data_IF_852446286047
#
_entry.id   IF_852446286047
#
_cell.length_a   1.000
_cell.length_b   1.000
_cell.length_c   1.000
_cell.angle_alpha   90.00
_cell.angle_beta   90.00
_cell.angle_gamma   90.00
#
_symmetry.space_group_name_H-M   'P 1'
#
loop_
_entity.id
_entity.type
_entity.pdbx_description
1 polymer ?
#
# COMPACT_ATOMS: atom_id res chain seq x y z
N UNK A 1 16.98 24.12 -6.88
CA UNK A 1 16.10 24.62 -5.54
C UNK A 1 15.74 23.77 -5.49
N UNK A 2 16.18 23.48 -3.96
CA UNK A 2 15.48 22.14 -3.06
C UNK A 2 14.31 22.23 -2.69
N UNK A 3 13.27 21.85 -2.65
CA UNK A 3 12.22 22.30 -2.48
C UNK A 3 12.32 21.23 -1.11
N UNK A 4 12.05 22.42 -0.02
CA UNK A 4 12.05 21.86 1.85
C UNK A 4 10.84 22.00 2.24
N UNK A 5 9.87 21.04 2.93
CA UNK A 5 8.57 20.88 3.61
C UNK A 5 8.74 21.40 4.62
N UNK A 6 8.85 22.49 5.47
CA UNK A 6 8.92 22.95 6.49
C UNK A 6 7.67 22.24 7.28
N UNK A 7 8.14 21.36 8.01
CA UNK A 7 6.26 20.59 9.02
C UNK A 7 5.72 20.13 8.60
N UNK A 8 6.37 19.07 7.05
CA UNK A 8 5.46 18.12 6.10
C UNK A 8 4.00 17.80 7.29
N UNK A 9 4.27 17.12 8.34
CA UNK A 9 3.58 16.14 9.20
C UNK A 9 2.29 17.10 9.63
N UNK A 10 2.70 18.48 9.90
CA UNK A 10 2.09 19.26 11.44
C UNK A 10 1.31 20.27 9.76
N UNK A 11 1.81 20.18 8.58
CA UNK A 11 1.23 20.62 7.37
C UNK A 11 -0.01 19.30 7.20
N UNK A 12 0.23 18.74 7.19
CA UNK A 12 -0.94 17.52 7.13
C UNK A 12 -1.98 17.63 7.90
N UNK A 13 -1.79 17.63 8.91
CA UNK A 13 -2.49 17.33 10.64
C UNK A 13 -3.48 18.78 9.98
N UNK A 14 -2.83 19.79 10.14
CA UNK A 14 -3.26 21.17 10.11
C UNK A 14 -4.29 21.47 9.28
N UNK A 15 -4.47 20.72 7.84
CA UNK A 15 -5.18 20.94 6.93
C UNK A 15 -6.56 20.05 7.13
N UNK A 16 -8.04 21.34 7.28
CA UNK A 16 -8.98 20.94 7.52
C UNK A 16 -9.84 20.10 6.21
N UNK A 17 -9.37 19.77 4.80
CA UNK A 17 -9.56 18.82 4.00
C UNK A 17 -8.42 17.66 4.36
N UNK A 18 -7.69 17.27 5.12
CA UNK A 18 -7.55 16.57 5.69
C UNK A 18 -8.05 15.42 6.13
N UNK A 19 -8.68 14.14 5.83
CA UNK A 19 -9.33 13.18 6.08
C UNK A 19 -8.55 12.13 6.78
N UNK A 20 -8.88 11.67 8.08
CA UNK A 20 -7.98 10.48 8.68
C UNK A 20 -8.43 9.79 9.24
N UNK A 21 -8.46 8.23 9.47
CA UNK A 21 -8.95 7.37 10.12
C UNK A 21 -9.17 7.27 11.47
N UNK A 22 -10.61 7.68 11.69
CA UNK A 22 -11.30 7.79 12.66
C UNK A 22 -12.00 6.37 13.60
N UNK A 23 -10.80 5.93 14.51
CA UNK A 23 -11.75 4.85 15.13
C UNK A 23 -13.57 4.36 15.06
N UNK A 24 -14.55 5.27 15.49
CA UNK A 24 -15.40 5.29 15.37
C UNK A 24 -16.38 4.93 13.79
N UNK A 25 -15.03 4.81 12.92
CA UNK A 25 -15.48 4.30 11.45
C UNK A 25 -15.14 2.93 10.93
N UNK A 26 -14.18 2.63 12.07
CA UNK A 26 -13.24 1.17 12.15
C UNK A 26 -14.66 -0.08 11.88
N UNK A 27 -14.70 -0.80 10.75
CA UNK A 27 -15.46 -1.80 10.66
C UNK A 27 -15.17 -2.96 9.92
N UNK A 28 -14.51 -4.04 10.39
CA UNK A 28 -14.51 -5.36 9.09
C UNK A 28 -15.09 -5.33 7.74
N UNK A 29 -14.49 -4.94 7.01
CA UNK A 29 -14.93 -5.51 5.71
C UNK A 29 -15.48 -7.18 5.65
N UNK A 30 -16.74 -7.31 5.21
CA UNK A 30 -17.41 -8.82 4.42
C UNK A 30 -17.03 -9.12 2.83
N UNK A 31 -16.49 -10.26 3.79
CA UNK A 31 -15.82 -11.30 1.63
C UNK A 31 -16.63 -11.29 1.08
N UNK A 32 -18.21 -10.72 1.20
CA UNK A 32 -18.99 -10.64 0.24
C UNK A 32 -19.18 -9.41 -0.92
N UNK A 33 -18.55 -8.44 0.02
CA UNK A 33 -18.22 -7.01 -0.40
C UNK A 33 -16.84 -6.89 -1.78
N UNK A 34 -16.14 -7.96 -1.56
CA UNK A 34 -14.88 -8.21 -1.78
C UNK A 34 -14.84 -7.89 -3.54
N UNK A 35 -16.03 -7.94 -4.37
CA UNK A 35 -15.77 -8.29 -6.21
C UNK A 35 -16.12 -6.29 -6.09
N UNK A 36 -16.90 -6.22 -5.14
CA UNK A 36 -17.79 -4.72 -5.52
C UNK A 36 -16.06 -3.66 -5.12
N UNK A 37 -15.49 -4.02 -3.88
CA UNK A 37 -14.59 -3.14 -3.21
C UNK A 37 -13.11 -3.35 -4.50
N UNK A 38 -13.05 -4.58 -4.84
CA UNK A 38 -11.84 -4.76 -5.72
C UNK A 38 -12.14 -3.62 -7.03
N UNK A 39 -13.23 -3.81 -7.52
CA UNK A 39 -14.10 -3.02 -8.64
C UNK A 39 -13.90 -1.28 -8.18
N UNK A 40 -14.31 -0.85 -7.31
CA UNK A 40 -14.43 0.52 -6.43
C UNK A 40 -12.62 1.02 -6.37
N UNK A 41 -11.43 0.55 -6.24
CA UNK A 41 -10.63 0.10 -6.03
C UNK A 41 -9.96 0.62 -7.16
N UNK A 42 -9.84 -0.47 -8.18
CA UNK A 42 -9.74 -0.42 -9.44
C UNK A 42 -9.55 0.97 -10.50
N UNK A 43 -11.28 1.48 -9.70
CA UNK A 43 -11.79 2.39 -10.59
C UNK A 43 -11.29 3.79 -10.33
N UNK A 44 -10.60 3.63 -9.00
CA UNK A 44 -10.07 5.00 -8.23
C UNK A 44 -11.22 6.20 -7.85
N UNK A 45 -12.89 5.50 -7.94
CA UNK A 45 -13.92 6.25 -7.33
C UNK A 45 -14.26 6.00 -5.92
N UNK A 46 -13.69 5.36 -5.44
CA UNK A 46 -13.51 5.37 -4.07
C UNK A 46 -12.66 5.89 -3.11
N UNK A 47 -13.55 6.72 -2.33
CA UNK A 47 -13.06 7.72 -1.44
C UNK A 47 -12.80 6.91 -0.20
N UNK A 48 -11.79 6.20 -0.16
CA UNK A 48 -10.76 5.67 0.71
C UNK A 48 -10.06 6.29 1.78
N UNK A 49 -9.89 7.56 2.15
CA UNK A 49 -8.76 8.25 2.33
C UNK A 49 -8.55 7.59 4.26
N UNK A 50 -9.33 6.64 4.80
CA UNK A 50 -9.15 6.24 6.04
C UNK A 50 -9.21 4.80 6.24
N UNK A 51 -8.73 3.71 5.12
CA UNK A 51 -8.58 2.61 5.15
C UNK A 51 -7.49 2.01 4.93
N UNK A 52 -7.09 1.05 5.57
CA UNK A 52 -5.89 0.34 5.96
C UNK A 52 -6.37 -1.11 5.74
N UNK A 53 -5.74 -1.84 4.37
CA UNK A 53 -6.55 -2.99 3.96
C UNK A 53 -5.00 -4.24 3.52
N UNK A 54 -5.27 -5.38 3.81
CA UNK A 54 -4.66 -6.71 3.26
C UNK A 54 -4.69 -6.84 2.08
N UNK A 55 -4.10 -6.51 0.73
CA UNK A 55 -3.99 -6.06 -0.58
C UNK A 55 -3.54 -7.20 -1.47
N UNK A 56 -3.78 -8.27 -2.21
CA UNK A 56 -3.17 -8.91 -3.11
C UNK A 56 -2.84 -7.98 -4.38
N UNK A 57 -1.66 -7.46 -4.98
CA UNK A 57 -1.38 -6.43 -6.06
C UNK A 57 -0.58 -7.15 -6.86
N UNK A 58 -0.38 -6.60 -8.08
CA UNK A 58 0.61 -6.86 -9.30
C UNK A 58 1.35 -5.46 -8.93
N UNK A 59 2.92 -5.87 -8.48
CA UNK A 59 4.42 -5.20 -7.94
C UNK A 59 4.34 -3.70 -9.20
N UNK A 60 4.01 -2.63 -9.09
CA UNK A 60 4.39 -1.95 -9.86
C UNK A 60 6.23 -1.43 -9.98
N UNK A 61 6.39 -1.31 -11.21
CA UNK A 61 7.60 -0.80 -11.64
C UNK A 61 7.91 0.11 -11.57
N UNK A 62 7.00 1.49 -11.90
CA UNK A 62 6.83 2.52 -11.69
C UNK A 62 6.07 3.32 -10.99
N UNK A 63 6.68 3.70 -9.25
CA UNK A 63 5.91 4.34 -8.43
C UNK A 63 6.58 5.60 -8.78
N UNK A 64 5.76 6.45 -8.76
CA UNK A 64 6.05 7.90 -8.54
C UNK A 64 6.79 9.04 -7.31
N UNK A 65 5.84 8.49 -6.22
CA UNK A 65 6.08 9.23 -4.92
C UNK A 65 6.33 8.44 -3.93
N UNK A 66 5.74 7.15 -3.70
CA UNK A 66 6.14 6.13 -2.48
C UNK A 66 6.81 5.01 -3.07
N UNK A 67 7.95 4.42 -3.03
CA UNK A 67 8.00 2.87 -2.61
C UNK A 67 7.43 2.15 -1.25
N UNK A 68 6.67 0.86 -1.81
CA UNK A 68 6.53 -0.01 -1.03
C UNK A 68 7.47 -0.54 -0.25
N UNK A 69 7.74 -0.35 1.11
CA UNK A 69 8.50 -0.58 1.66
C UNK A 69 8.77 -2.42 1.90
N UNK A 70 9.95 -2.80 2.10
CA UNK A 70 10.30 -3.95 2.12
C UNK A 70 10.45 -4.45 3.49
N UNK A 71 9.63 -5.41 4.06
CA UNK A 71 9.35 -5.67 5.61
C UNK A 71 9.61 -7.09 5.88
N UNK A 72 9.70 -8.50 4.52
CA UNK A 72 10.59 -9.25 4.57
C UNK A 72 11.57 -9.39 5.26
N UNK A 73 12.25 -9.60 6.69
CA UNK A 73 13.41 -10.57 6.37
C UNK A 73 13.33 -11.51 5.71
N UNK A 74 14.65 -11.69 4.66
CA UNK A 74 14.62 -12.95 3.73
C UNK A 74 16.49 -12.98 3.73
N UNK A 75 16.72 -14.60 4.18
CA UNK A 75 17.70 -15.32 4.22
C UNK A 75 18.16 -15.77 3.00
N UNK A 76 19.03 -15.40 2.61
CA UNK A 76 19.80 -15.72 1.17
C UNK A 76 21.35 -16.22 0.92
N UNK A 77 21.71 -17.38 0.27
CA UNK A 77 23.05 -17.40 0.28
C UNK A 77 23.76 -16.85 -0.94
N UNK A 78 24.33 -16.08 -0.12
CA UNK A 78 25.43 -15.36 -1.41
C UNK A 78 26.09 -16.23 -2.38
N UNK A 79 26.82 -15.89 -3.38
CA UNK A 79 28.17 -17.30 -4.20
C UNK A 79 29.01 -17.45 -4.08
N UNK A 80 29.31 -16.71 -2.70
CA UNK A 80 30.19 -17.42 -1.90
C UNK A 80 29.79 -18.38 -0.90
N UNK A 81 28.74 -18.98 -0.71
CA UNK A 81 28.44 -19.63 0.41
C UNK A 81 28.01 -19.16 1.81
N UNK A 82 28.05 -17.57 2.02
CA UNK A 82 27.51 -16.90 2.99
C UNK A 82 26.25 -16.96 3.33
N UNK A 83 25.70 -16.80 4.08
CA UNK A 83 24.37 -16.55 4.48
C UNK A 83 24.24 -14.89 4.97
N UNK A 84 24.05 -14.30 3.89
CA UNK A 84 23.39 -12.86 4.39
C UNK A 84 21.87 -12.69 5.08
N UNK A 85 21.50 -11.53 5.49
CA UNK A 85 20.35 -11.64 5.92
C UNK A 85 20.09 -10.46 5.69
N UNK A 86 19.07 -10.02 4.37
CA UNK A 86 18.81 -8.73 3.68
C UNK A 86 17.18 -8.19 3.77
N UNK A 87 16.40 -7.06 3.99
CA UNK A 87 15.16 -6.80 4.01
C UNK A 87 14.58 -6.78 2.43
N UNK A 88 13.73 -7.57 2.07
CA UNK A 88 13.29 -7.79 0.31
C UNK A 88 11.81 -7.49 0.51
N UNK A 89 11.08 -7.41 -0.29
CA UNK A 89 9.70 -7.20 -0.86
C UNK A 89 9.15 -8.92 -0.82
N UNK A 90 8.49 -9.78 -0.57
CA UNK A 90 8.69 -11.23 -0.58
C UNK A 90 7.51 -10.83 -2.06
N UNK A 91 7.90 -11.30 -3.29
CA UNK A 91 7.42 -11.36 -4.64
C UNK A 91 6.88 -12.93 -4.48
N UNK A 92 5.55 -13.22 -5.02
CA UNK A 92 5.30 -14.64 -5.72
C UNK A 92 4.87 -14.29 -6.93
N UNK A 93 5.80 -14.40 -8.06
CA UNK A 93 4.99 -14.68 -9.61
C UNK A 93 4.55 -13.00 -9.60
N UNK A 94 5.80 -11.76 -9.48
CA UNK A 94 5.12 -10.45 -9.66
C UNK A 94 4.44 -9.97 -9.11
N UNK A 95 3.57 -10.83 -7.99
CA UNK A 95 2.60 -9.83 -7.15
C UNK A 95 3.41 -10.31 -5.86
N UNK A 96 2.67 -8.92 -5.03
CA UNK A 96 2.67 -8.65 -3.76
C UNK A 96 1.55 -8.48 -2.52
N UNK A 97 1.84 -9.15 -1.38
CA UNK A 97 0.64 -9.00 -0.20
C UNK A 97 1.24 -8.07 0.66
N UNK A 98 0.74 -7.35 0.94
CA UNK A 98 1.02 -6.29 2.06
C UNK A 98 -0.08 -5.71 2.82
N UNK A 99 -0.30 -5.14 4.27
CA UNK A 99 -1.11 -3.94 4.62
C UNK A 99 -0.90 -2.95 3.75
N UNK A 100 -1.66 -2.22 3.28
CA UNK A 100 -1.47 -0.83 2.89
C UNK A 100 -2.62 0.31 3.01
N UNK A 101 -1.67 1.47 2.83
CA UNK A 101 -3.02 3.01 3.18
C UNK A 101 -4.03 2.96 2.19
N UNK A 102 -4.87 3.14 1.92
CA UNK A 102 -5.81 3.42 0.48
C UNK A 102 -4.87 4.32 -0.32
N UNK A 103 -4.28 5.50 0.72
CA UNK A 103 -3.20 6.38 -0.70
C UNK A 103 -1.95 5.29 -1.04
N UNK A 104 -1.34 4.64 -0.72
CA UNK A 104 -0.59 3.48 -1.65
C UNK A 104 -1.51 2.70 -2.31
N UNK A 105 -2.43 1.86 -1.98
CA UNK A 105 -3.16 1.36 -3.12
C UNK A 105 -3.86 2.52 -4.02
N UNK A 106 -3.98 3.61 -3.75
CA UNK A 106 -4.16 4.66 -5.01
C UNK A 106 -3.12 4.58 -5.79
N UNK A 107 -1.90 4.78 -5.28
CA UNK A 107 -0.51 5.10 -6.23
C UNK A 107 -0.16 4.17 -6.87
N UNK A 108 -0.16 2.36 -6.05
CA UNK A 108 -0.44 1.31 -7.14
C UNK A 108 -1.65 1.29 -8.28
N UNK A 109 -2.50 1.99 -8.06
CA UNK A 109 -3.67 1.42 -9.35
C UNK A 109 -3.28 3.15 -10.55
N UNK A 110 -2.96 4.36 -9.85
CA UNK A 110 -2.40 5.23 -10.88
C UNK A 110 -0.72 4.84 -11.80
N UNK A 111 0.17 4.18 -11.19
CA UNK A 111 1.21 3.14 -11.53
C UNK A 111 0.85 2.70 -13.20
N UNK A 112 -0.58 2.08 -13.12
CA UNK A 112 -1.59 0.89 -14.18
C UNK A 112 -1.09 -0.48 -13.62
N UNK A 113 -0.64 -0.64 -12.10
CA UNK A 113 -1.23 -1.97 -11.83
C UNK A 113 -2.43 -2.02 -11.09
N UNK A 114 -2.89 -3.36 -11.35
CA UNK A 114 -4.35 -3.95 -10.27
C UNK A 114 -4.17 -4.15 -9.46
N UNK A 115 -5.23 -4.15 -8.19
CA UNK A 115 -5.60 -5.16 -7.17
C UNK A 115 -6.57 -5.90 -7.17
N UNK A 116 -6.02 -7.40 -7.07
CA UNK A 116 -7.05 -8.55 -7.39
C UNK A 116 -7.41 -9.08 -6.33
N UNK A 117 -7.24 -8.71 -4.73
CA UNK A 117 -7.98 -8.96 -3.90
C UNK A 117 -7.58 -8.09 -2.50
N UNK A 118 -8.66 -8.09 -1.63
CA UNK A 118 -8.04 -7.59 -0.43
C UNK A 118 -8.70 -8.79 0.77
N UNK A 119 -8.02 -9.01 2.23
CA UNK A 119 -8.11 -9.63 3.11
C UNK A 119 -8.86 -8.89 3.94
N UNK A 120 -9.66 -9.05 4.71
CA UNK A 120 -9.94 -8.60 5.97
C UNK A 120 -8.70 -8.87 6.51
N UNK A 121 -8.35 -7.87 7.62
CA UNK A 121 -7.23 -8.18 8.79
C UNK A 121 -7.90 -8.78 9.74
#
# INVERSE_FOLDING_TARGET
MAFDANGLYASAMSNLDSEYPKAESGRPLLQEENKEFVKLLNAQKFRLRTAILKVWFEYPTNMFFQPIPAKDKITFTNKEGNKETGTEIRFRNGFCSDVLTSVDIQEIVKSGRRIIRWYSI
#
